data_IF_621969514346
#
_entry.id   IF_621969514346
#
_cell.length_a   1.000
_cell.length_b   1.000
_cell.length_c   1.000
_cell.angle_alpha   90.00
_cell.angle_beta   90.00
_cell.angle_gamma   90.00
#
_symmetry.space_group_name_H-M   'P 1'
#
loop_
_entity.id
_entity.type
_entity.pdbx_description
1 polymer ?
#
# COMPACT_ATOMS: atom_id res chain seq x y z
N UNK A 1 -14.27 -29.18 -69.94
CA UNK A 1 -13.40 -29.07 -69.04
C UNK A 1 -12.34 -28.64 -68.81
N UNK A 2 -12.35 -27.64 -67.72
CA UNK A 2 -11.03 -27.08 -67.01
C UNK A 2 -11.43 -26.30 -65.92
N UNK A 3 -10.85 -26.35 -64.68
CA UNK A 3 -10.72 -26.21 -63.45
C UNK A 3 -10.51 -24.73 -63.02
N UNK A 4 -11.38 -24.54 -62.09
CA UNK A 4 -10.96 -23.33 -61.44
C UNK A 4 -9.78 -23.42 -60.37
N UNK A 5 -8.61 -22.40 -60.72
CA UNK A 5 -7.47 -22.35 -59.50
C UNK A 5 -7.72 -20.92 -58.81
N UNK A 6 -8.44 -21.57 -57.64
CA UNK A 6 -8.72 -20.49 -56.80
C UNK A 6 -7.48 -19.67 -56.28
N UNK A 7 -7.31 -18.32 -56.18
CA UNK A 7 -5.95 -17.54 -55.52
C UNK A 7 -5.98 -17.60 -54.11
N UNK A 8 -5.13 -18.76 -53.26
CA UNK A 8 -4.49 -18.48 -52.05
C UNK A 8 -3.98 -17.06 -51.46
N UNK A 9 -4.86 -16.08 -50.93
CA UNK A 9 -3.20 -15.31 -50.33
C UNK A 9 -2.95 -15.77 -48.62
N UNK A 10 -1.81 -15.12 -48.64
CA UNK A 10 -1.08 -15.76 -47.53
C UNK A 10 -1.97 -14.78 -46.01
N UNK A 11 -2.12 -16.00 -45.50
CA UNK A 11 -2.78 -15.70 -44.10
C UNK A 11 -1.02 -14.92 -43.37
N UNK A 12 -1.56 -13.80 -43.01
CA UNK A 12 -0.51 -12.82 -41.99
C UNK A 12 -0.75 -13.54 -40.98
N UNK A 13 0.59 -12.90 -40.11
CA UNK A 13 1.00 -13.99 -38.86
C UNK A 13 -0.11 -13.46 -38.00
N UNK A 14 -0.74 -14.55 -36.62
CA UNK A 14 -2.15 -14.14 -35.97
C UNK A 14 -1.26 -12.96 -34.86
N UNK A 15 -2.47 -12.08 -34.83
CA UNK A 15 -2.78 -11.20 -33.90
C UNK A 15 -2.51 -11.68 -31.99
N UNK A 16 -1.70 -12.12 -31.73
CA UNK A 16 -1.74 -12.03 -30.20
C UNK A 16 -2.43 -11.23 -29.62
N UNK A 17 -3.03 -11.20 -28.59
CA UNK A 17 -3.72 -10.26 -27.88
C UNK A 17 -2.53 -9.45 -26.89
N UNK A 18 -3.33 -8.26 -26.72
CA UNK A 18 -1.94 -7.30 -25.87
C UNK A 18 -1.62 -7.52 -24.71
N UNK A 19 -2.83 -8.74 -23.75
CA UNK A 19 -2.27 -9.25 -22.67
C UNK A 19 -1.65 -10.80 -22.58
N UNK A 20 -1.31 -11.41 -23.80
CA UNK A 20 -0.73 -12.80 -24.26
C UNK A 20 0.66 -12.12 -25.11
N UNK A 21 1.38 -10.95 -25.49
CA UNK A 21 2.50 -10.72 -25.88
C UNK A 21 2.74 -10.49 -24.53
N UNK A 22 2.33 -9.54 -23.51
CA UNK A 22 2.98 -8.48 -22.08
C UNK A 22 3.14 -10.07 -21.11
N UNK A 23 2.69 -11.26 -21.38
CA UNK A 23 2.83 -12.51 -20.67
C UNK A 23 4.33 -13.04 -20.58
N UNK A 24 4.03 -12.97 -22.09
CA UNK A 24 5.29 -13.53 -22.95
C UNK A 24 6.42 -12.49 -22.59
N UNK A 25 6.09 -11.74 -22.82
CA UNK A 25 7.44 -10.74 -22.93
C UNK A 25 8.28 -10.75 -21.16
N UNK A 26 7.22 -11.01 -20.12
CA UNK A 26 7.59 -11.44 -18.52
C UNK A 26 7.93 -12.67 -18.42
N UNK A 27 7.67 -13.12 -18.50
CA UNK A 27 7.72 -15.08 -18.47
C UNK A 27 9.24 -15.21 -19.14
N UNK A 28 9.56 -14.67 -20.67
CA UNK A 28 11.14 -14.93 -21.06
C UNK A 28 11.95 -14.28 -20.62
N UNK A 29 12.12 -13.38 -19.72
CA UNK A 29 13.38 -13.32 -18.72
C UNK A 29 14.47 -12.69 -19.74
N UNK A 30 13.79 -11.79 -20.73
CA UNK A 30 14.29 -10.74 -21.57
C UNK A 30 14.47 -9.50 -21.50
N UNK A 31 15.81 -9.01 -20.73
CA UNK A 31 15.54 -7.27 -21.39
C UNK A 31 15.31 -7.03 -22.59
N UNK A 32 13.87 -6.07 -22.54
CA UNK A 32 13.74 -5.30 -24.20
C UNK A 32 14.34 -4.34 -24.30
N UNK A 33 15.97 -5.26 -24.55
CA UNK A 33 16.78 -4.83 -25.22
C UNK A 33 17.02 -5.54 -26.33
N UNK A 34 16.48 -5.11 -27.84
CA UNK A 34 16.50 -5.72 -28.96
C UNK A 34 15.89 -6.44 -29.11
N UNK A 35 14.33 -6.07 -29.96
CA UNK A 35 14.00 -6.88 -30.59
C UNK A 35 13.72 -5.89 -32.05
N UNK A 36 13.99 -5.78 -32.52
CA UNK A 36 13.71 -4.87 -33.97
C UNK A 36 12.21 -4.95 -34.57
N UNK A 37 11.66 -5.92 -33.91
CA UNK A 37 10.46 -6.14 -34.25
C UNK A 37 9.05 -5.39 -33.30
N UNK A 38 9.41 -5.50 -32.62
CA UNK A 38 8.21 -5.00 -31.02
C UNK A 38 7.70 -3.68 -30.78
N UNK A 39 9.08 -2.62 -31.33
CA UNK A 39 8.94 -1.08 -31.31
C UNK A 39 8.12 -0.49 -32.23
N UNK A 40 7.28 -0.97 -32.90
CA UNK A 40 5.67 -1.13 -33.96
C UNK A 40 4.65 -0.39 -33.18
N UNK A 41 4.35 -0.87 -31.84
CA UNK A 41 3.17 -1.25 -31.58
C UNK A 41 2.95 -0.71 -30.25
N UNK A 42 4.18 -0.11 -29.63
CA UNK A 42 3.74 1.24 -28.55
C UNK A 42 5.17 2.21 -28.27
N UNK A 43 4.22 3.42 -27.92
CA UNK A 43 4.78 4.82 -28.49
C UNK A 43 5.79 4.94 -26.84
N UNK A 44 5.59 4.56 -25.45
CA UNK A 44 5.80 4.81 -24.57
C UNK A 44 7.04 3.97 -24.35
N UNK A 45 7.91 5.78 -23.69
CA UNK A 45 9.20 5.37 -23.48
C UNK A 45 9.62 4.00 -21.63
N UNK A 46 10.13 3.16 -21.86
CA UNK A 46 10.26 1.97 -21.42
C UNK A 46 10.80 2.65 -19.99
N UNK A 47 10.34 2.07 -18.78
CA UNK A 47 10.18 3.15 -17.58
C UNK A 47 11.59 2.40 -16.98
N UNK A 48 13.06 3.25 -16.60
CA UNK A 48 13.94 2.47 -16.08
C UNK A 48 13.76 2.48 -14.36
N UNK A 49 13.64 1.52 -13.81
CA UNK A 49 13.58 1.38 -12.35
C UNK A 49 14.59 1.58 -11.72
N UNK A 50 15.07 1.68 -9.98
CA UNK A 50 15.87 1.70 -9.40
C UNK A 50 16.68 0.08 -9.34
N UNK A 51 16.59 -0.65 -10.21
CA UNK A 51 17.16 -2.10 -9.96
C UNK A 51 18.08 -2.22 -11.44
N UNK A 52 17.74 -0.82 -12.31
CA UNK A 52 17.95 -1.17 -13.68
C UNK A 52 17.46 -1.75 -14.54
N UNK A 53 16.61 -2.40 -14.07
CA UNK A 53 15.40 -3.20 -15.35
C UNK A 53 14.46 -2.24 -16.20
N UNK A 54 14.24 -2.57 -16.69
CA UNK A 54 13.10 -1.51 -18.20
C UNK A 54 11.64 -2.46 -18.72
N UNK A 55 11.11 -1.78 -17.98
CA UNK A 55 9.64 -2.69 -18.57
C UNK A 55 8.65 -1.41 -19.13
N UNK A 56 7.57 -1.50 -20.15
CA UNK A 56 6.72 -0.85 -20.51
C UNK A 56 5.70 -0.75 -19.32
N UNK A 57 5.30 0.52 -19.48
CA UNK A 57 4.20 0.74 -18.02
C UNK A 57 3.37 0.13 -18.00
N UNK A 58 2.11 -0.16 -19.27
CA UNK A 58 0.83 -0.72 -19.23
C UNK A 58 1.21 -2.36 -18.82
N UNK A 59 2.39 -3.32 -19.25
CA UNK A 59 2.43 -4.06 -18.90
C UNK A 59 3.26 -4.68 -17.59
N UNK A 60 3.78 -3.65 -16.75
CA UNK A 60 4.29 -3.56 -15.74
C UNK A 60 3.19 -2.98 -14.47
N UNK A 61 2.09 -2.10 -15.06
CA UNK A 61 0.69 -2.23 -14.38
C UNK A 61 0.01 -3.22 -14.73
N UNK A 62 -0.26 -4.30 -15.57
CA UNK A 62 -0.54 -5.44 -15.75
C UNK A 62 -0.35 -6.23 -14.41
N UNK A 63 1.20 -6.57 -14.35
CA UNK A 63 1.91 -7.87 -13.61
C UNK A 63 1.56 -6.93 -12.33
N UNK A 64 1.18 -5.85 -11.80
CA UNK A 64 1.17 -5.72 -10.46
C UNK A 64 -0.45 -5.99 -10.12
N UNK A 65 -1.32 -5.36 -11.54
CA UNK A 65 -2.93 -5.63 -10.62
C UNK A 65 -3.34 -7.28 -11.25
N UNK A 66 -2.17 -8.35 -11.81
CA UNK A 66 -2.14 -9.63 -11.55
C UNK A 66 -1.98 -10.29 -10.46
N UNK A 67 -0.79 -10.02 -10.33
CA UNK A 67 0.35 -10.59 -9.57
C UNK A 67 0.46 -10.08 -7.96
N UNK A 68 -0.18 -8.96 -7.60
CA UNK A 68 0.02 -8.44 -6.33
C UNK A 68 -1.47 -8.97 -5.48
N UNK A 69 -0.32 -9.75 -4.58
CA UNK A 69 -1.57 -9.66 -3.19
C UNK A 69 -0.89 -8.71 -2.63
N UNK A 70 -2.37 -8.59 -1.67
CA UNK A 70 -2.38 -7.34 -0.91
C UNK A 70 -1.80 -7.18 0.32
N UNK A 71 -0.51 -5.83 0.28
CA UNK A 71 0.15 -6.03 0.94
C UNK A 71 1.66 -6.21 0.84
N UNK A 72 1.81 -6.83 -0.33
CA UNK A 72 2.75 -7.28 -1.14
C UNK A 72 3.06 -5.84 -1.89
N UNK A 73 4.62 -5.53 -1.54
CA UNK A 73 5.32 -4.41 -2.92
C UNK A 73 5.28 -4.76 -3.74
N UNK A 74 4.98 -4.18 -4.89
CA UNK A 74 5.34 -3.83 -6.14
C UNK A 74 6.62 -4.61 -6.05
N UNK A 75 7.48 -5.38 -7.01
CA UNK A 75 8.85 -6.08 -6.88
C UNK A 75 9.37 -6.25 -8.58
N UNK A 76 9.93 -5.99 -9.26
CA UNK A 76 10.45 -6.15 -9.98
C UNK A 76 10.51 -7.55 -10.83
N UNK A 77 9.49 -7.78 -11.85
CA UNK A 77 9.37 -9.27 -12.49
C UNK A 77 10.58 -9.65 -12.36
N UNK A 78 12.08 -9.77 -12.81
CA UNK A 78 12.86 -9.79 -13.33
C UNK A 78 13.68 -10.56 -11.83
N UNK A 79 14.39 -9.43 -11.54
CA UNK A 79 15.34 -9.43 -9.87
C UNK A 79 14.40 -9.07 -8.85
N UNK A 80 12.92 -9.02 -8.36
CA UNK A 80 12.73 -9.13 -6.88
C UNK A 80 12.74 -8.25 -6.17
N UNK A 81 13.79 -7.16 -6.62
CA UNK A 81 13.81 -5.80 -6.09
C UNK A 81 12.65 -4.50 -5.98
N UNK A 82 12.80 -4.39 -4.94
CA UNK A 82 12.01 -2.88 -5.22
C UNK A 82 11.42 -1.93 -6.18
N UNK A 83 10.42 -1.98 -6.62
CA UNK A 83 10.73 -0.93 -8.31
C UNK A 83 9.91 0.39 -7.74
N UNK A 84 10.10 0.40 -6.81
CA UNK A 84 9.79 1.98 -6.20
C UNK A 84 11.13 2.50 -5.66
N UNK A 85 11.32 3.96 -5.53
CA UNK A 85 12.04 4.83 -4.95
C UNK A 85 11.81 4.13 -3.31
N UNK A 86 12.86 4.27 -2.27
CA UNK A 86 12.43 3.78 -0.86
C UNK A 86 11.50 5.14 -0.50
N UNK A 87 10.18 4.50 0.10
CA UNK A 87 9.33 5.49 0.28
C UNK A 87 9.69 5.75 1.78
N UNK A 88 9.61 7.08 2.26
CA UNK A 88 10.31 7.79 3.55
C UNK A 88 9.84 6.86 4.43
N UNK A 89 8.96 6.03 4.58
CA UNK A 89 8.46 5.11 5.61
C UNK A 89 8.06 3.73 4.91
N UNK A 90 8.80 2.41 5.23
CA UNK A 90 8.01 1.37 5.59
C UNK A 90 7.81 0.65 6.75
N UNK A 91 6.32 -0.19 6.42
CA UNK A 91 5.82 -0.74 7.69
C UNK A 91 6.00 -2.19 7.30
N UNK A 92 5.43 -2.89 8.62
CA UNK A 92 5.57 -4.38 8.38
C UNK A 92 4.19 -4.91 9.83
N UNK A 93 3.29 -6.11 9.32
CA UNK A 93 2.63 -6.81 10.39
C UNK A 93 3.75 -7.29 10.82
N UNK A 94 3.91 -7.84 12.51
CA UNK A 94 4.47 -9.05 13.35
C UNK A 94 3.89 -9.79 12.80
N UNK A 95 1.84 -9.90 12.61
CA UNK A 95 1.19 -11.27 12.22
C UNK A 95 1.62 -11.64 10.79
N UNK A 96 2.30 -11.36 9.84
CA UNK A 96 2.43 -11.20 8.77
C UNK A 96 1.53 -10.88 7.76
N UNK A 97 0.12 -10.54 8.14
CA UNK A 97 -0.78 -9.60 7.48
C UNK A 97 -0.78 -8.53 6.38
N UNK A 98 -1.03 -8.30 6.09
CA UNK A 98 -1.24 -6.78 4.74
C UNK A 98 -1.08 -5.84 5.52
N UNK A 99 0.22 -5.04 5.18
CA UNK A 99 0.50 -3.68 5.79
C UNK A 99 1.07 -2.68 5.26
N UNK A 100 0.28 -2.00 4.22
CA UNK A 100 1.02 -0.77 3.24
C UNK A 100 1.18 0.73 3.79
N UNK A 101 2.13 1.21 3.84
CA UNK A 101 2.44 2.73 3.62
C UNK A 101 1.70 3.32 2.52
N UNK A 102 0.01 3.83 2.21
CA UNK A 102 -0.42 4.61 1.04
C UNK A 102 -0.52 6.07 1.19
N UNK A 103 -0.60 6.94 -0.02
CA UNK A 103 -0.75 8.44 0.35
C UNK A 103 -2.17 8.03 1.05
N UNK A 104 -2.45 9.20 2.28
CA UNK A 104 -3.55 9.25 3.03
C UNK A 104 -5.30 9.68 1.93
N UNK A 105 -5.88 8.79 2.44
CA UNK A 105 -7.17 8.23 1.23
C UNK A 105 -8.56 9.45 1.09
N UNK A 106 -9.06 10.01 0.48
CA UNK A 106 -9.91 10.75 0.54
C UNK A 106 -11.43 10.61 1.04
N UNK A 107 -11.76 11.17 1.61
CA UNK A 107 -13.01 10.47 1.92
C UNK A 107 -13.71 9.52 1.26
N UNK A 108 -14.94 8.43 1.65
CA UNK A 108 -14.82 7.35 0.89
C UNK A 108 -13.85 6.07 0.77
N UNK A 109 -12.47 6.82 0.91
CA UNK A 109 -11.50 5.25 1.03
C UNK A 109 -11.32 4.95 2.36
N UNK A 110 -11.16 3.38 2.06
CA UNK A 110 -10.87 1.97 2.88
C UNK A 110 -10.51 2.16 4.06
N UNK A 111 -10.16 2.07 5.03
CA UNK A 111 -9.77 2.02 6.37
C UNK A 111 -8.73 0.40 6.74
N UNK A 112 -9.28 -0.40 5.75
CA UNK A 112 -8.45 -1.69 5.89
C UNK A 112 -8.75 -2.36 4.91
N UNK A 113 -7.78 -3.46 4.72
CA UNK A 113 -7.79 -4.64 3.61
C UNK A 113 -8.91 -5.55 3.59
N UNK A 114 -9.34 -5.79 5.11
CA UNK A 114 -10.25 -6.65 5.30
C UNK A 114 -11.29 -6.43 5.77
N UNK A 115 -11.60 -5.81 5.87
CA UNK A 115 -13.35 -4.74 6.22
C UNK A 115 -13.66 -3.44 5.31
N UNK A 116 -14.88 -3.44 5.34
CA UNK A 116 -15.56 -2.43 4.27
C UNK A 116 -15.45 -1.38 4.97
N UNK A 117 -15.30 -1.20 5.76
CA UNK A 117 -15.06 0.35 6.56
C UNK A 117 -14.30 1.61 5.87
N UNK A 118 -15.11 2.24 5.87
CA UNK A 118 -14.99 3.91 4.92
C UNK A 118 -14.65 5.35 5.88
N UNK A 119 -13.53 5.51 5.49
CA UNK A 119 -13.53 7.18 6.24
C UNK A 119 -14.51 7.80 5.43
N UNK A 120 -15.20 8.71 6.83
CA UNK A 120 -16.74 9.30 6.46
C UNK A 120 -16.12 10.81 6.41
N UNK A 121 -14.82 11.07 7.34
CA UNK A 121 -14.02 12.35 7.24
C UNK A 121 -12.88 11.74 7.48
N UNK A 122 -11.57 12.61 7.03
CA UNK A 122 -10.15 12.29 7.37
C UNK A 122 -9.76 13.55 8.88
N UNK A 123 -10.69 14.01 8.59
CA UNK A 123 -10.23 15.40 10.45
C UNK A 123 -9.04 16.26 9.44
N UNK A 124 -8.06 16.58 10.51
CA UNK A 124 -6.64 17.26 9.72
C UNK A 124 -5.65 15.97 8.93
N UNK A 125 -6.17 15.29 8.39
CA UNK A 125 -4.85 14.06 8.17
C UNK A 125 -5.31 14.50 6.13
N UNK A 126 -6.21 14.68 5.73
CA UNK A 126 -6.91 14.86 5.16
C UNK A 126 -5.69 15.72 3.29
N UNK A 127 -4.77 15.71 3.74
CA UNK A 127 -3.62 16.91 3.44
C UNK A 127 -2.98 16.06 2.39
N UNK A 128 -1.70 16.57 1.52
CA UNK A 128 -0.92 16.53 0.84
C UNK A 128 0.00 16.20 1.40
N UNK A 129 0.53 14.58 1.07
CA UNK A 129 1.81 14.78 1.40
C UNK A 129 1.87 13.31 2.91
N UNK A 130 0.28 13.87 3.35
CA UNK A 130 0.48 12.42 4.16
C UNK A 130 0.52 11.06 3.90
N UNK A 131 0.97 10.31 4.90
CA UNK A 131 0.91 9.26 4.47
C UNK A 131 0.06 8.37 5.57
N UNK A 132 -0.56 7.49 5.10
CA UNK A 132 -1.95 6.20 6.12
C UNK A 132 -1.24 4.55 5.96
N UNK A 133 -1.05 4.15 6.80
CA UNK A 133 -0.70 2.81 6.79
C UNK A 133 -1.97 2.13 6.80
N UNK A 134 -2.25 1.65 5.41
CA UNK A 134 -3.59 0.82 5.07
C UNK A 134 -3.34 -0.74 5.89
N UNK A 135 -3.81 -1.20 6.71
CA UNK A 135 -3.69 -2.32 7.46
C UNK A 135 -4.70 -3.54 7.31
N UNK A 136 -4.51 -4.50 7.72
CA UNK A 136 -5.50 -5.61 8.09
C UNK A 136 -6.07 -5.47 9.67
N UNK A 137 -7.83 -5.44 9.64
CA UNK A 137 -8.15 -4.99 11.28
C UNK A 137 -8.05 -6.53 11.69
N UNK A 138 -7.71 -7.39 11.71
CA UNK A 138 -7.21 -8.49 12.05
C UNK A 138 -6.31 -8.59 13.28
N UNK A 139 -5.50 -7.56 12.85
CA UNK A 139 -4.32 -7.00 13.48
C UNK A 139 -4.71 -7.01 15.18
N UNK A 140 -6.31 -6.77 15.28
CA UNK A 140 -6.97 -5.68 16.67
C UNK A 140 -6.67 -6.97 17.84
N UNK A 141 -6.21 -8.25 17.34
CA UNK A 141 -6.36 -9.04 18.54
C UNK A 141 -4.37 -8.96 19.12
N UNK A 142 -3.97 -8.54 18.53
CA UNK A 142 -2.71 -8.09 19.06
C UNK A 142 -2.59 -7.68 20.46
N UNK A 143 -2.07 -8.10 21.37
CA UNK A 143 -2.37 -7.69 22.83
C UNK A 143 -1.93 -6.26 23.16
N UNK A 144 -1.97 -5.79 24.03
CA UNK A 144 -1.39 -4.52 24.02
C UNK A 144 0.08 -4.25 24.52
N UNK A 145 0.95 -5.65 25.40
CA UNK A 145 1.84 -5.54 25.63
C UNK A 145 2.27 -6.01 24.54
N UNK A 146 2.26 -6.32 23.77
CA UNK A 146 2.83 -7.00 22.06
C UNK A 146 2.78 -5.90 21.01
N UNK A 147 4.25 -5.91 20.03
CA UNK A 147 4.16 -5.69 18.93
C UNK A 147 3.23 -6.11 17.99
N UNK A 148 2.59 -4.99 17.45
CA UNK A 148 1.42 -5.28 16.44
C UNK A 148 2.35 -4.95 15.24
N UNK A 149 3.10 -3.72 15.12
CA UNK A 149 3.40 -3.59 13.62
C UNK A 149 4.16 -2.93 13.58
N UNK A 150 5.87 -2.78 12.99
CA UNK A 150 6.63 -1.74 12.98
C UNK A 150 7.35 -1.02 11.88
N UNK A 151 7.42 0.29 12.09
CA UNK A 151 7.41 1.00 11.34
C UNK A 151 9.28 1.53 11.04
N UNK A 152 9.46 1.52 9.81
CA UNK A 152 11.14 2.05 9.91
C UNK A 152 10.81 3.72 8.93
N UNK A 153 10.97 4.32 9.50
CA UNK A 153 11.22 5.80 9.19
C UNK A 153 12.70 5.78 8.15
N UNK A 154 12.35 6.22 7.49
CA UNK A 154 13.84 6.49 6.47
C UNK A 154 14.36 7.93 6.39
N UNK A 155 13.50 9.04 6.94
CA UNK A 155 13.49 10.33 7.30
C UNK A 155 12.70 10.88 8.24
N UNK A 156 13.18 12.14 8.80
CA UNK A 156 12.29 12.77 9.95
C UNK A 156 11.29 12.49 9.53
N UNK A 157 10.11 12.57 10.76
CA UNK A 157 8.28 12.15 10.30
C UNK A 157 8.00 12.68 11.97
N UNK A 158 6.44 12.61 11.51
CA UNK A 158 5.61 12.87 12.97
C UNK A 158 4.87 11.51 12.69
N UNK A 159 4.29 10.52 13.87
CA UNK A 159 3.56 9.69 13.38
C UNK A 159 2.70 10.08 14.54
N UNK A 160 1.15 9.82 13.83
CA UNK A 160 0.15 10.13 14.74
C UNK A 160 -0.83 8.87 14.54
N UNK A 161 -1.28 8.25 15.53
CA UNK A 161 -2.14 7.42 15.90
C UNK A 161 -3.58 7.96 16.61
N UNK A 162 -4.43 7.15 15.77
CA UNK A 162 -6.22 8.17 15.66
C UNK A 162 -6.66 6.62 16.37
N UNK A 163 -6.91 6.93 17.75
CA UNK A 163 -7.63 5.95 18.26
C UNK A 163 -9.88 6.16 17.80
N UNK A 164 -10.25 4.53 17.94
CA UNK A 164 -11.64 4.77 17.74
C UNK A 164 -12.41 6.12 18.20
N UNK A 165 -12.13 5.65 20.10
CA UNK A 165 -13.28 6.76 20.89
C UNK A 165 -11.68 6.47 22.08
N UNK A 166 -12.03 7.27 22.58
CA UNK A 166 -11.32 7.42 23.97
C UNK A 166 -11.77 6.03 24.77
N UNK A 167 -12.78 5.53 25.18
CA UNK A 167 -13.33 4.49 25.61
C UNK A 167 -12.06 3.32 24.98
N UNK A 168 -11.89 2.66 23.62
CA UNK A 168 -11.13 2.40 23.49
C UNK A 168 -9.62 2.01 23.70
N UNK A 169 -9.26 3.11 24.31
CA UNK A 169 -7.85 3.79 24.98
C UNK A 169 -7.50 2.86 26.22
N UNK A 170 -8.96 3.66 27.30
CA UNK A 170 -8.63 2.93 28.42
C UNK A 170 -8.55 1.76 28.74
N UNK A 171 -9.87 1.03 28.07
CA UNK A 171 -10.23 -0.32 27.96
C UNK A 171 -8.96 -1.27 26.85
N UNK A 172 -8.62 -0.84 26.26
CA UNK A 172 -7.07 -1.69 25.99
C UNK A 172 -5.91 -1.26 26.83
N UNK A 173 -6.07 -0.35 27.98
CA UNK A 173 -4.82 0.16 28.73
C UNK A 173 -3.64 0.82 28.07
N UNK A 174 -4.08 1.54 26.75
CA UNK A 174 -2.73 1.83 25.41
C UNK A 174 -2.19 3.05 26.60
N UNK A 175 -2.88 3.75 27.30
CA UNK A 175 -2.00 4.86 28.20
C UNK A 175 -0.01 4.41 28.06
N UNK A 176 -0.04 3.07 29.15
CA UNK A 176 0.68 3.03 30.05
C UNK A 176 2.37 2.97 28.43
N UNK A 177 1.92 2.07 27.53
CA UNK A 177 2.84 1.69 26.32
C UNK A 177 3.00 3.08 25.45
N UNK A 178 2.09 4.34 25.13
CA UNK A 178 1.59 4.76 24.63
C UNK A 178 2.93 5.73 24.87
N UNK A 179 2.89 6.60 26.41
CA UNK A 179 3.82 6.51 27.38
C UNK A 179 5.52 6.59 27.12
N UNK A 180 5.28 5.02 27.74
CA UNK A 180 6.59 4.41 27.47
C UNK A 180 7.24 4.51 26.15
N UNK A 181 6.59 4.85 24.66
CA UNK A 181 7.08 4.51 23.43
C UNK A 181 7.18 5.86 23.09
N UNK A 182 6.40 6.93 23.94
CA UNK A 182 6.91 8.20 23.60
C UNK A 182 5.79 9.27 22.84
N UNK A 183 4.52 8.70 22.70
CA UNK A 183 3.50 9.20 21.96
C UNK A 183 3.03 9.83 22.79
N UNK A 184 2.07 11.44 23.13
CA UNK A 184 1.52 12.54 23.62
C UNK A 184 0.49 12.42 22.98
N UNK A 185 -0.46 13.15 23.93
CA UNK A 185 -1.98 13.66 23.57
C UNK A 185 -1.34 14.26 22.60
N UNK A 186 -2.72 14.20 21.07
CA UNK A 186 -2.78 16.06 20.10
C UNK A 186 -4.02 16.53 20.11
N UNK A 187 -4.39 17.47 20.77
CA UNK A 187 -5.26 17.67 20.63
C UNK A 187 -5.79 19.13 20.14
N UNK A 188 -4.72 19.00 19.34
CA UNK A 188 -4.58 19.85 18.27
C UNK A 188 -5.44 19.52 16.72
N UNK A 189 -4.89 17.92 16.55
CA UNK A 189 -5.47 17.71 15.85
C UNK A 189 -6.95 16.75 15.48
N UNK A 190 -7.75 17.43 14.94
CA UNK A 190 -8.84 16.78 14.36
C UNK A 190 -8.99 15.66 14.18
N UNK A 191 -9.88 14.72 14.64
CA UNK A 191 -10.00 13.12 14.57
C UNK A 191 -10.42 12.72 12.99
N UNK A 192 -9.74 11.72 12.30
CA UNK A 192 -10.81 11.00 11.19
C UNK A 192 -12.09 10.14 11.75
N UNK A 193 -13.05 10.38 11.32
CA UNK A 193 -13.81 9.55 11.30
C UNK A 193 -13.94 8.54 10.47
N UNK A 194 -14.31 7.06 11.10
CA UNK A 194 -14.21 5.95 10.34
C UNK A 194 -15.94 5.55 10.55
N UNK A 195 -16.81 4.71 9.31
CA UNK A 195 -17.94 4.40 9.29
C UNK A 195 -18.29 3.37 10.49
N UNK A 196 -16.83 2.68 10.53
CA UNK A 196 -17.01 1.51 11.90
C UNK A 196 -18.36 0.54 12.19
N UNK A 197 -18.91 0.25 11.26
CA UNK A 197 -20.15 -0.67 11.04
C UNK A 197 -19.83 -2.25 11.99
N UNK A 198 -20.74 -2.73 12.70
CA UNK A 198 -21.99 -1.83 13.08
C UNK A 198 -21.91 -1.06 14.16
N UNK A 199 -20.88 -0.93 15.08
CA UNK A 199 -20.82 0.31 16.33
C UNK A 199 -20.13 1.05 16.25
N UNK A 200 -19.81 1.65 15.14
CA UNK A 200 -19.61 3.53 14.61
C UNK A 200 -20.47 4.03 14.23
N UNK A 201 -19.87 5.47 13.78
CA UNK A 201 -18.68 5.98 13.34
C UNK A 201 -18.20 6.03 14.64
N UNK A 202 -17.06 5.89 14.23
CA UNK A 202 -16.08 6.13 15.47
C UNK A 202 -15.05 7.57 15.23
N UNK A 203 -14.92 8.22 16.19
CA UNK A 203 -13.97 9.42 16.22
C UNK A 203 -12.85 9.86 17.99
N UNK A 204 -11.61 9.53 17.84
CA UNK A 204 -11.34 9.21 18.97
C UNK A 204 -10.05 10.06 19.26
N UNK A 205 -9.30 10.15 20.22
CA UNK A 205 -8.25 11.13 20.32
C UNK A 205 -7.03 10.55 19.10
N UNK A 206 -6.21 11.80 19.58
CA UNK A 206 -4.73 11.49 18.72
C UNK A 206 -3.85 11.55 19.64
N UNK A 207 -2.80 10.82 19.05
CA UNK A 207 -1.33 10.73 19.91
C UNK A 207 -0.53 10.86 18.81
N UNK A 208 0.53 11.45 19.14
CA UNK A 208 1.20 12.01 18.33
C UNK A 208 3.10 11.40 18.68
N UNK A 209 4.06 10.96 17.72
CA UNK A 209 5.56 10.99 18.23
C UNK A 209 6.19 11.59 17.04
N UNK A 210 6.86 12.19 17.25
CA UNK A 210 7.70 13.27 16.43
C UNK A 210 9.02 11.89 16.61
N UNK A 211 9.45 11.85 15.46
CA UNK A 211 10.74 11.34 15.02
C UNK A 211 11.87 12.38 14.36
N UNK A 212 12.91 13.01 15.04
CA UNK A 212 13.33 13.91 14.83
C UNK A 212 15.04 13.45 13.89
N UNK A 213 14.96 11.74 13.84
CA UNK A 213 16.04 11.15 12.88
C UNK A 213 15.47 9.79 12.37
N UNK A 214 15.95 9.52 11.72
CA UNK A 214 15.51 7.95 10.83
C UNK A 214 15.56 6.94 11.60
N UNK A 215 14.90 5.85 11.95
CA UNK A 215 14.73 4.93 12.76
C UNK A 215 13.31 4.15 12.74
N UNK A 216 13.67 3.39 13.70
CA UNK A 216 12.68 2.49 14.03
C UNK A 216 11.31 2.25 15.05
N UNK A 217 10.39 2.38 14.77
CA UNK A 217 9.10 2.51 15.90
C UNK A 217 8.09 1.30 15.71
N UNK A 218 7.89 0.82 16.92
CA UNK A 218 6.92 -0.35 17.29
C UNK A 218 5.72 0.30 17.75
N UNK A 219 4.64 0.00 17.10
CA UNK A 219 3.46 0.21 16.99
C UNK A 219 2.91 -0.99 18.44
N UNK A 220 2.39 -0.65 19.43
CA UNK A 220 2.08 -2.10 20.19
C UNK A 220 0.29 -2.44 19.16
N UNK A 221 0.22 -3.69 20.24
CA UNK A 221 -1.62 -4.14 20.04
C UNK A 221 -2.46 -2.90 20.57
N UNK A 222 -3.92 -2.82 20.03
CA UNK A 222 -4.95 -2.06 20.33
C UNK A 222 -5.63 -2.93 21.79
N UNK A 223 -5.31 -4.12 21.73
CA UNK A 223 -6.23 -5.04 22.10
C UNK A 223 -7.77 -5.05 23.33
N UNK A 224 -8.21 -4.81 21.66
CA UNK A 224 -9.70 -4.13 21.73
C UNK A 224 -10.29 -4.98 20.33
N UNK A 225 -11.25 -5.74 20.86
CA UNK A 225 -11.81 -6.54 19.45
C UNK A 225 -12.97 -6.24 18.84
N UNK A 226 -12.84 -4.96 19.13
CA UNK A 226 -13.70 -3.83 18.19
C UNK A 226 -12.92 -3.01 16.74
N UNK A 227 -11.16 -3.16 17.02
CA UNK A 227 -10.84 -2.68 16.11
C UNK A 227 -9.50 -2.10 16.06
N UNK A 228 -8.50 -2.15 15.68
CA UNK A 228 -7.76 -1.45 15.54
C UNK A 228 -7.45 0.43 15.22
N UNK A 229 -6.32 1.16 16.02
CA UNK A 229 -6.00 2.54 15.63
C UNK A 229 -5.39 2.71 14.57
N UNK A 230 -6.21 3.69 13.74
CA UNK A 230 -5.41 4.19 12.33
C UNK A 230 -3.92 4.98 12.96
N UNK A 231 -3.16 4.82 11.60
CA UNK A 231 -1.59 5.27 11.66
C UNK A 231 -1.32 6.24 10.09
N UNK A 232 -1.39 7.59 10.51
CA UNK A 232 -1.26 8.75 10.03
C UNK A 232 0.00 8.95 10.70
N UNK A 233 0.97 9.16 9.12
CA UNK A 233 2.63 9.83 8.82
C UNK A 233 3.10 10.86 7.93
N UNK A 234 3.53 11.86 8.82
CA UNK A 234 3.54 12.92 8.09
C UNK A 234 5.14 13.13 8.13
N UNK A 235 5.78 13.37 6.97
CA UNK A 235 7.33 13.40 6.39
C UNK A 235 7.47 14.36 6.17
N UNK A 236 6.49 15.59 5.30
CA UNK A 236 6.60 17.21 5.06
C UNK A 236 7.88 18.15 6.27
#
# INVERSE_FOLDING_TARGET
RDSVRQHRSPLGPPTLALSDQCRLAISLSRPLALSHSLSTFFPSPPLSRSCGHAFHAACLEHYFATSRQPGQRPRCPYCRSSVHAPLPVEARAVSGLPLEPVAAPRRGGRCHFDRQYRFLDLGDFGRAGMLYLLSSNEDRKTASSAVMWVVEARVPCTIHLNYRSARHVAEGRQEAWLRAKGFAPNGALRSAVSSGVPNGPYSGPVYSKVLSEPGSVELMGSATWEGTYFVFIDCS
#
